data_IF_893667649988
#
_entry.id   IF_893667649988
#
_cell.length_a   1.000
_cell.length_b   1.000
_cell.length_c   1.000
_cell.angle_alpha   90.00
_cell.angle_beta   90.00
_cell.angle_gamma   90.00
#
_symmetry.space_group_name_H-M   'P 1'
#
loop_
_entity.id
_entity.type
_entity.pdbx_description
1 polymer ?
#
# COMPACT_ATOMS: atom_id res chain seq x y z
N UNK A 1 9.14 14.85 -5.65
CA UNK A 1 8.11 14.65 -6.21
C UNK A 1 7.76 14.44 -7.46
N UNK A 2 8.36 14.73 -8.35
CA UNK A 2 8.06 15.03 -9.78
C UNK A 2 8.17 13.43 -10.42
N UNK A 3 8.39 12.15 -9.56
CA UNK A 3 8.07 10.68 -10.35
C UNK A 3 6.91 10.69 -9.63
N UNK A 4 6.03 11.03 -8.60
CA UNK A 4 4.60 10.46 -7.65
C UNK A 4 3.91 11.69 -8.50
N UNK A 5 3.34 12.62 -9.49
CA UNK A 5 2.81 13.16 -10.33
C UNK A 5 2.76 13.71 -11.14
N UNK A 6 2.43 13.98 -12.12
CA UNK A 6 2.63 14.56 -13.67
C UNK A 6 1.65 16.02 -13.32
N UNK A 7 2.07 17.01 -13.99
CA UNK A 7 1.88 18.08 -14.13
C UNK A 7 0.67 18.00 -15.59
N UNK A 8 -0.56 18.40 -15.48
CA UNK A 8 -1.25 18.45 -16.66
C UNK A 8 -2.04 19.87 -16.62
N UNK A 9 -2.26 20.28 -17.96
CA UNK A 9 -3.32 21.18 -18.85
C UNK A 9 -4.60 21.37 -18.31
N UNK A 10 -5.68 21.58 -18.23
CA UNK A 10 -6.74 21.33 -17.89
C UNK A 10 -7.47 22.68 -18.26
N UNK A 11 -9.01 23.05 -18.62
CA UNK A 11 -9.91 23.68 -18.54
C UNK A 11 -10.86 23.59 -17.65
N UNK A 12 -10.50 24.65 -16.56
CA UNK A 12 -11.30 24.96 -15.29
C UNK A 12 -12.60 25.67 -15.41
N UNK A 13 -13.90 25.22 -15.09
CA UNK A 13 -15.07 26.34 -15.45
C UNK A 13 -15.60 25.99 -14.08
N UNK A 14 -16.00 27.50 -13.52
CA UNK A 14 -16.38 27.93 -12.00
C UNK A 14 -17.59 28.69 -12.45
N UNK A 15 -18.57 28.27 -12.31
CA UNK A 15 -19.51 29.12 -12.78
C UNK A 15 -19.39 29.58 -14.03
N UNK A 16 -19.88 31.05 -14.85
CA UNK A 16 -19.55 31.49 -15.91
C UNK A 16 -18.10 31.62 -16.55
N UNK A 17 -17.28 31.15 -14.96
CA UNK A 17 -15.57 31.51 -15.93
C UNK A 17 -15.10 29.84 -16.18
N UNK A 18 -14.65 30.31 -17.52
CA UNK A 18 -13.88 29.32 -17.84
C UNK A 18 -12.30 29.89 -18.30
N UNK A 19 -11.21 29.07 -17.22
CA UNK A 19 -9.63 29.57 -17.41
C UNK A 19 -8.86 27.94 -17.70
N UNK A 20 -7.98 28.46 -18.69
CA UNK A 20 -6.69 26.99 -18.76
C UNK A 20 -6.03 27.38 -17.61
N UNK A 21 -5.59 26.32 -17.22
CA UNK A 21 -4.34 25.90 -15.83
C UNK A 21 -3.63 24.92 -16.13
N UNK A 22 -2.66 24.88 -15.24
CA UNK A 22 -2.02 23.63 -14.90
C UNK A 22 -2.56 23.17 -13.44
N UNK A 23 -2.12 21.83 -13.10
CA UNK A 23 -3.08 21.04 -12.26
C UNK A 23 -1.98 19.78 -12.20
N UNK A 24 -1.30 19.53 -10.31
CA UNK A 24 -0.50 17.99 -10.35
C UNK A 24 -2.24 17.13 -10.15
N UNK A 25 -1.63 15.69 -11.06
CA UNK A 25 -2.41 14.56 -10.59
C UNK A 25 -1.75 13.68 -9.91
N UNK A 26 -2.34 12.68 -9.50
CA UNK A 26 -1.42 11.62 -8.73
C UNK A 26 -0.76 10.97 -9.68
N UNK A 27 0.28 10.11 -10.03
CA UNK A 27 0.83 9.56 -10.51
C UNK A 27 0.25 8.08 -10.43
N UNK A 28 -0.24 6.81 -11.06
CA UNK A 28 -0.48 5.69 -11.16
C UNK A 28 0.67 4.99 -11.78
N UNK A 29 1.07 3.90 -10.79
CA UNK A 29 2.39 2.60 -12.09
C UNK A 29 2.03 1.50 -11.64
N UNK A 30 2.41 0.72 -12.26
CA UNK A 30 2.73 -0.96 -11.71
C UNK A 30 3.63 -1.58 -11.18
N UNK A 31 3.18 -2.45 -10.24
CA UNK A 31 4.52 -3.17 -9.45
C UNK A 31 4.15 -4.09 -9.57
N UNK A 32 5.42 -5.01 -10.07
CA UNK A 32 5.19 -6.44 -10.48
C UNK A 32 6.32 -7.41 -9.92
N UNK A 33 5.61 -8.36 -9.05
CA UNK A 33 6.30 -9.02 -7.73
C UNK A 33 6.56 -10.57 -8.47
N UNK A 34 7.80 -11.14 -8.46
CA UNK A 34 8.40 -12.15 -8.94
C UNK A 34 8.25 -12.95 -8.11
N UNK A 35 8.25 -14.03 -7.38
CA UNK A 35 8.08 -14.74 -6.55
C UNK A 35 9.23 -16.10 -6.71
N UNK A 36 10.76 -16.29 -6.24
CA UNK A 36 10.88 -17.64 -6.67
C UNK A 36 11.18 -17.18 -8.06
N UNK A 37 11.33 -16.11 -8.80
CA UNK A 37 11.09 -16.62 -10.74
C UNK A 37 9.95 -16.63 -11.14
N UNK A 38 9.04 -16.77 -10.59
CA UNK A 38 7.89 -17.18 -11.34
C UNK A 38 6.42 -15.41 -10.77
N UNK A 39 6.08 -14.98 -11.65
CA UNK A 39 4.95 -13.66 -11.55
C UNK A 39 4.05 -14.19 -10.54
N UNK A 40 4.06 -13.37 -9.68
CA UNK A 40 2.94 -13.58 -8.41
C UNK A 40 1.79 -12.84 -8.53
N UNK A 41 2.26 -11.43 -8.70
CA UNK A 41 0.97 -10.50 -9.17
C UNK A 41 2.18 -9.19 -9.45
N UNK A 42 0.76 -8.49 -10.30
CA UNK A 42 1.05 -6.71 -10.30
C UNK A 42 0.04 -6.19 -9.89
N UNK A 43 0.12 -4.78 -8.91
CA UNK A 43 -0.32 -4.29 -8.61
C UNK A 43 0.03 -2.93 -9.03
N UNK A 44 -1.17 -2.31 -9.12
CA UNK A 44 -1.32 -0.81 -9.11
C UNK A 44 -0.88 -0.21 -8.16
N UNK A 45 -0.40 1.07 -8.04
CA UNK A 45 0.59 1.53 -6.65
C UNK A 45 1.10 3.12 -6.94
N UNK A 46 1.38 4.05 -6.09
CA UNK A 46 2.04 5.28 -6.77
C UNK A 46 3.69 4.39 -6.78
N UNK A 47 4.57 5.44 -7.57
CA UNK A 47 5.45 5.17 -7.61
C UNK A 47 6.49 5.17 -6.69
N UNK A 48 6.42 4.59 -5.90
CA UNK A 48 7.18 4.78 -4.58
C UNK A 48 6.82 3.67 -3.63
N UNK A 49 8.05 3.57 -2.32
CA UNK A 49 8.12 2.62 -1.53
C UNK A 49 7.79 0.93 -1.76
N UNK A 50 8.26 0.62 -2.87
CA UNK A 50 8.06 -0.62 -3.46
C UNK A 50 8.78 -1.58 -2.26
N UNK A 51 9.84 -1.42 -1.99
CA UNK A 51 10.28 -2.68 -0.86
C UNK A 51 8.80 -3.17 0.65
N UNK A 52 8.25 -1.66 0.78
CA UNK A 52 7.35 -1.75 1.72
C UNK A 52 6.01 -1.92 1.35
N UNK A 53 5.74 -1.77 -0.07
CA UNK A 53 4.66 -2.62 -0.68
C UNK A 53 4.65 -3.65 -1.01
N UNK A 54 6.04 -4.09 -1.39
CA UNK A 54 5.91 -5.89 -1.77
C UNK A 54 6.27 -6.86 -0.81
N UNK A 55 6.76 -5.97 0.16
CA UNK A 55 6.93 -6.66 1.82
C UNK A 55 5.74 -7.07 2.53
N UNK A 56 5.18 -6.27 2.43
CA UNK A 56 3.69 -5.71 3.23
C UNK A 56 2.71 -6.90 2.44
N UNK A 57 2.80 -6.55 1.23
CA UNK A 57 1.61 -7.46 0.58
C UNK A 57 1.60 -9.08 0.51
N UNK A 58 3.39 -9.72 0.50
CA UNK A 58 3.19 -10.88 0.67
C UNK A 58 2.96 -11.24 2.53
N UNK A 59 3.46 -10.45 3.27
CA UNK A 59 2.88 -10.81 4.73
C UNK A 59 1.26 -10.94 4.60
N UNK A 60 0.66 -10.02 4.10
CA UNK A 60 -0.84 -10.03 4.76
C UNK A 60 -1.86 -11.04 3.82
N UNK A 61 -0.94 -11.72 2.57
CA UNK A 61 -1.61 -12.52 1.85
C UNK A 61 -1.00 -14.01 1.89
N UNK A 62 -0.12 -13.52 3.35
CA UNK A 62 0.40 -15.20 4.09
C UNK A 62 1.49 -16.07 3.12
N UNK A 63 1.65 -15.58 2.41
CA UNK A 63 2.80 -16.08 1.39
C UNK A 63 4.13 -15.89 2.44
N UNK A 64 4.27 -14.27 2.61
CA UNK A 64 5.49 -14.83 3.86
C UNK A 64 4.80 -14.68 5.19
N UNK A 65 5.53 -15.56 6.01
CA UNK A 65 5.09 -15.41 8.04
C UNK A 65 6.17 -14.97 8.62
N UNK A 66 7.42 -15.28 8.13
CA UNK A 66 8.36 -15.04 8.83
C UNK A 66 9.52 -14.11 8.33
N UNK A 67 10.39 -13.12 8.46
CA UNK A 67 11.40 -12.46 8.09
C UNK A 67 12.67 -13.12 7.47
N UNK A 68 12.81 -14.52 8.40
CA UNK A 68 13.93 -15.18 8.40
C UNK A 68 13.81 -16.11 7.05
N UNK A 69 12.46 -16.42 6.61
CA UNK A 69 11.93 -17.05 5.17
C UNK A 69 12.38 -16.61 3.97
N UNK A 70 12.97 -15.02 4.13
CA UNK A 70 13.12 -14.37 2.87
C UNK A 70 14.81 -14.74 2.56
N UNK A 71 15.25 -15.47 2.08
CA UNK A 71 16.72 -15.97 1.45
C UNK A 71 17.28 -14.23 0.72
N UNK A 72 16.58 -13.58 -0.45
CA UNK A 72 17.06 -12.57 -1.09
C UNK A 72 15.86 -12.05 -2.07
N UNK A 73 16.08 -10.42 -2.33
CA UNK A 73 15.24 -9.71 -3.50
C UNK A 73 16.43 -8.58 -3.58
N UNK A 74 15.59 -8.11 -4.59
CA UNK A 74 15.61 -7.30 -5.79
C UNK A 74 14.71 -6.61 -5.91
N UNK A 75 14.90 -4.96 -5.98
CA UNK A 75 14.20 -4.22 -6.67
C UNK A 75 14.30 -3.22 -7.58
N UNK A 76 13.66 -3.57 -8.91
CA UNK A 76 13.96 -2.38 -9.92
C UNK A 76 13.11 -1.37 -9.77
N UNK A 77 13.17 -0.30 -9.77
CA UNK A 77 12.79 0.77 -9.23
C UNK A 77 12.19 1.22 -10.24
N UNK A 78 12.91 1.48 -11.54
CA UNK A 78 12.47 1.92 -12.62
C UNK A 78 12.01 1.34 -13.55
N UNK A 79 11.54 -0.36 -13.10
CA UNK A 79 10.58 -1.12 -14.33
C UNK A 79 9.39 -1.53 -13.04
N UNK A 80 9.44 -0.79 -12.10
CA UNK A 80 8.48 -1.15 -11.05
C UNK A 80 8.69 -3.04 -10.64
N UNK A 81 9.54 -3.08 -10.30
CA UNK A 81 9.88 -4.80 -10.33
C UNK A 81 10.53 -5.00 -9.17
N UNK A 82 10.19 -6.01 -8.24
CA UNK A 82 10.73 -6.80 -7.05
C UNK A 82 10.45 -8.33 -7.81
N UNK A 83 12.16 -8.48 -7.43
CA UNK A 83 12.20 -10.10 -7.55
C UNK A 83 12.84 -11.34 -6.20
N UNK A 84 12.09 -11.66 -5.60
CA UNK A 84 12.15 -11.80 -3.84
C UNK A 84 12.48 -13.58 -4.22
N UNK A 85 12.71 -14.41 -3.28
CA UNK A 85 13.50 -15.49 -2.86
C UNK A 85 13.03 -16.11 -1.83
N UNK A 86 12.06 -16.78 -1.46
CA UNK A 86 11.31 -17.31 0.00
C UNK A 86 11.53 -18.87 0.15
N UNK A 87 11.96 -19.28 1.03
CA UNK A 87 12.29 -20.76 1.35
C UNK A 87 11.03 -20.98 1.70
N UNK A 88 10.72 -22.54 1.41
CA UNK A 88 9.42 -23.37 1.50
C UNK A 88 8.26 -23.23 0.87
N UNK A 89 8.60 -21.74 0.13
CA UNK A 89 7.13 -21.75 -0.76
C UNK A 89 6.91 -22.30 -2.42
N UNK A 90 5.92 -22.87 -2.65
CA UNK A 90 5.99 -23.61 -4.34
C UNK A 90 4.93 -23.10 -4.36
N UNK A 91 4.91 -22.09 -5.58
CA UNK A 91 3.76 -21.71 -6.35
C UNK A 91 3.00 -22.56 -7.40
N UNK A 92 2.15 -23.25 -7.15
CA UNK A 92 1.34 -24.39 -7.90
C UNK A 92 0.55 -23.35 -9.13
N UNK A 93 0.02 -23.55 -10.20
CA UNK A 93 -0.20 -22.89 -11.50
C UNK A 93 -1.59 -22.53 -11.24
N UNK A 94 -2.17 -23.53 -10.56
CA UNK A 94 -3.68 -22.97 -9.75
C UNK A 94 -3.28 -22.18 -8.50
N UNK A 95 -2.80 -21.95 -7.82
CA UNK A 95 -3.14 -20.78 -6.95
C UNK A 95 -2.47 -19.76 -6.94
N UNK A 96 -1.89 -19.48 -8.71
CA UNK A 96 -1.89 -18.38 -9.17
C UNK A 96 -2.99 -17.84 -10.26
N UNK A 97 -3.93 -18.47 -10.43
CA UNK A 97 -5.06 -18.53 -11.10
C UNK A 97 -6.01 -18.50 -10.17
N UNK A 98 -6.12 -18.91 -9.19
CA UNK A 98 -7.31 -19.20 -7.99
C UNK A 98 -6.76 -18.34 -7.22
N UNK A 99 -6.11 -17.68 -6.85
CA UNK A 99 -5.78 -16.49 -5.75
C UNK A 99 -6.52 -15.04 -6.63
N UNK A 100 -7.59 -14.64 -6.17
CA UNK A 100 -8.51 -13.34 -6.29
C UNK A 100 -7.37 -12.59 -5.52
N UNK A 101 -6.46 -12.40 -5.64
CA UNK A 101 -5.07 -11.73 -4.35
C UNK A 101 -5.49 -9.99 -5.00
N UNK A 102 -6.53 -9.85 -5.12
CA UNK A 102 -6.99 -8.91 -4.77
C UNK A 102 -7.43 -8.40 -3.21
N UNK A 103 -6.59 -7.51 -2.90
CA UNK A 103 -6.56 -6.93 -1.57
C UNK A 103 -7.81 -7.11 -0.86
N UNK A 104 -8.75 -6.61 -1.74
CA UNK A 104 -10.40 -6.63 -1.29
C UNK A 104 -10.99 -7.71 -0.98
N UNK A 105 -10.25 -8.90 -1.60
CA UNK A 105 -11.43 -10.37 -1.65
C UNK A 105 -10.47 -11.58 -0.78
N UNK A 106 -9.41 -11.14 -0.26
CA UNK A 106 -9.20 -11.78 1.42
C UNK A 106 -10.24 -11.44 2.45
N UNK A 107 -11.58 -11.75 2.30
CA UNK A 107 -12.24 -12.64 3.33
C UNK A 107 -11.93 -14.05 2.76
N UNK A 108 -11.30 -14.52 3.98
CA UNK A 108 -10.85 -15.84 4.31
C UNK A 108 -12.83 -16.26 3.91
N UNK A 109 -12.95 -17.22 3.09
CA UNK A 109 -14.29 -18.33 3.57
C UNK A 109 -14.26 -18.15 5.05
N UNK A 110 -15.12 -17.71 5.49
CA UNK A 110 -15.34 -18.11 7.20
C UNK A 110 -15.48 -19.77 7.54
N UNK A 111 -14.82 -20.39 6.51
CA UNK A 111 -15.07 -22.04 6.79
C UNK A 111 -13.87 -22.48 6.72
N UNK A 112 -13.00 -22.85 7.78
CA UNK A 112 -12.79 -24.18 8.14
C UNK A 112 -11.89 -23.43 9.53
N UNK A 113 -12.06 -23.68 10.80
CA UNK A 113 -10.77 -23.64 12.00
C UNK A 113 -9.84 -23.14 12.65
N UNK A 114 -9.60 -21.96 11.72
CA UNK A 114 -8.87 -21.14 12.38
C UNK A 114 -8.53 -20.58 13.91
N UNK A 115 -8.56 -20.85 14.47
CA UNK A 115 -8.09 -20.63 16.21
C UNK A 115 -7.80 -19.09 15.76
N UNK A 116 -9.21 -18.31 16.80
CA UNK A 116 -9.46 -16.87 16.98
C UNK A 116 -7.89 -16.41 16.74
N UNK A 117 -7.30 -15.42 16.53
CA UNK A 117 -6.59 -14.58 16.68
C UNK A 117 -6.43 -14.21 17.83
N UNK A 118 -5.69 -13.98 18.71
CA UNK A 118 -5.56 -13.67 20.43
C UNK A 118 -5.26 -12.14 20.61
N UNK A 119 -6.09 -11.53 20.00
CA UNK A 119 -5.94 -9.78 19.77
C UNK A 119 -5.92 -9.44 21.52
N UNK A 120 -4.93 -8.66 21.72
CA UNK A 120 -4.62 -7.96 23.04
C UNK A 120 -5.61 -7.29 23.13
N UNK A 121 -6.84 -6.76 23.52
CA UNK A 121 -7.35 -6.05 23.70
C UNK A 121 -7.27 -5.11 25.19
N UNK A 122 -6.34 -4.88 25.92
CA UNK A 122 -5.90 -4.16 26.77
C UNK A 122 -5.50 -2.99 26.31
N UNK A 123 -5.17 -2.98 25.33
CA UNK A 123 -4.59 -1.08 24.71
C UNK A 123 -5.71 -0.61 24.74
N UNK A 124 -5.64 0.57 26.18
CA UNK A 124 -6.43 1.76 26.08
C UNK A 124 -6.00 2.81 25.51
N UNK A 125 -6.63 3.62 24.81
CA UNK A 125 -6.24 4.73 24.39
C UNK A 125 -7.49 5.98 24.20
N UNK A 126 -6.38 6.88 24.55
CA UNK A 126 -7.66 8.73 25.28
C UNK A 126 -8.01 9.06 23.73
N UNK A 127 -9.54 9.83 23.83
CA UNK A 127 -10.08 10.14 22.64
C UNK A 127 -9.36 11.44 22.31
N UNK A 128 -8.51 12.21 23.11
CA UNK A 128 -7.97 13.19 22.77
C UNK A 128 -6.33 13.12 22.23
N UNK A 129 -6.16 11.64 22.22
CA UNK A 129 -4.64 11.10 21.80
C UNK A 129 -5.24 10.66 19.94
N UNK A 130 -6.39 10.29 19.84
CA UNK A 130 -6.89 10.09 18.24
C UNK A 130 -6.83 11.02 17.53
N UNK A 131 -7.49 12.10 18.08
CA UNK A 131 -8.10 13.82 17.48
C UNK A 131 -6.37 14.05 17.12
N UNK A 132 -5.20 14.31 18.11
CA UNK A 132 -3.87 15.08 18.02
C UNK A 132 -3.32 13.46 16.63
N UNK A 133 -3.59 12.34 16.73
CA UNK A 133 -3.22 11.40 15.70
C UNK A 133 -3.42 11.95 14.29
N UNK A 134 -4.65 11.87 14.13
CA UNK A 134 -5.74 12.58 13.02
C UNK A 134 -5.37 13.98 12.57
N UNK A 135 -5.38 14.44 13.13
CA UNK A 135 -4.42 16.11 13.00
C UNK A 135 -3.00 16.35 12.49
N UNK A 136 -2.19 15.10 13.23
CA UNK A 136 -0.81 14.97 12.67
C UNK A 136 -0.77 13.85 11.47
N UNK A 137 -1.73 13.29 11.11
CA UNK A 137 -1.13 12.14 9.90
C UNK A 137 -2.17 13.58 8.51
N UNK A 138 -3.10 14.23 8.68
CA UNK A 138 -3.37 15.00 7.96
C UNK A 138 -2.69 15.89 7.64
N UNK A 139 -1.66 16.65 8.59
CA UNK A 139 -0.57 17.70 8.20
C UNK A 139 0.01 16.63 7.22
N UNK A 140 0.93 15.49 7.36
CA UNK A 140 1.86 14.67 6.70
C UNK A 140 1.05 14.25 5.46
N UNK A 141 0.53 14.65 5.28
CA UNK A 141 -0.33 14.08 3.63
C UNK A 141 -0.27 15.22 2.89
N UNK A 142 1.02 15.77 1.98
CA UNK A 142 0.63 16.61 1.38
C UNK A 142 0.97 16.43 -0.07
N UNK A 143 1.12 15.21 0.04
CA UNK A 143 0.30 15.23 -1.71
C UNK A 143 -0.72 14.40 -2.10
N UNK A 144 -1.64 14.00 -0.95
CA UNK A 144 -3.05 14.04 -0.68
C UNK A 144 -3.93 15.40 -1.00
N UNK A 145 -3.19 16.14 -0.09
CA UNK A 145 -3.30 18.16 0.03
C UNK A 145 -3.46 18.73 -1.21
N UNK A 146 -1.94 18.17 -2.61
CA UNK A 146 -1.64 18.62 -3.50
C UNK A 146 -2.81 18.07 -4.65
N UNK A 147 -2.72 17.08 -4.86
CA UNK A 147 -3.28 16.36 -5.33
C UNK A 147 -5.18 15.76 -5.68
N UNK A 148 -5.51 15.75 -4.33
CA UNK A 148 -6.81 14.84 -3.53
C UNK A 148 -6.60 13.06 -3.85
N UNK A 149 -5.53 13.23 -4.62
CA UNK A 149 -5.58 11.45 -5.42
C UNK A 149 -5.07 10.30 -4.77
N UNK A 150 -4.76 10.54 -3.48
CA UNK A 150 -4.10 9.37 -2.38
C UNK A 150 -4.69 8.97 -1.18
N UNK A 151 -4.67 7.68 -1.04
CA UNK A 151 -4.85 7.82 0.76
C UNK A 151 -3.61 7.66 1.23
N UNK A 152 -3.55 7.95 2.49
CA UNK A 152 -2.95 8.21 3.49
C UNK A 152 -2.72 6.91 4.70
N UNK A 153 -2.08 6.50 5.12
CA UNK A 153 -2.22 5.40 6.45
C UNK A 153 -0.29 5.54 7.14
N UNK A 154 -1.00 5.67 8.14
CA UNK A 154 -0.16 6.30 9.67
C UNK A 154 -0.33 4.62 10.57
N UNK A 155 1.30 4.53 10.78
CA UNK A 155 1.15 3.90 12.22
C UNK A 155 2.20 4.89 13.34
N UNK A 156 1.30 4.96 14.84
CA UNK A 156 1.99 5.57 15.74
C UNK A 156 1.52 4.85 16.51
N UNK A 157 3.08 4.70 17.63
CA UNK A 157 3.03 4.20 19.38
C UNK A 157 2.31 5.12 20.09
N UNK A 158 2.32 3.57 21.68
CA UNK A 158 1.36 4.16 22.34
C UNK A 158 1.72 5.67 22.83
N UNK A 159 2.59 6.61 22.67
CA UNK A 159 2.50 8.00 23.25
C UNK A 159 2.42 8.81 22.49
N UNK A 160 1.48 8.34 21.03
CA UNK A 160 1.53 9.57 19.88
C UNK A 160 2.11 9.83 18.81
N UNK A 161 3.48 9.37 18.71
CA UNK A 161 4.05 9.62 17.85
C UNK A 161 3.86 8.94 16.31
N UNK A 162 3.51 9.11 15.47
CA UNK A 162 3.62 8.86 14.02
C UNK A 162 4.94 8.03 13.88
N UNK A 163 5.72 7.02 14.13
CA UNK A 163 6.35 6.19 13.43
C UNK A 163 6.55 5.91 12.01
N UNK A 164 5.46 5.61 11.27
CA UNK A 164 5.21 5.36 9.98
C UNK A 164 4.30 6.12 9.39
N UNK A 165 4.34 7.01 8.48
CA UNK A 165 3.46 7.25 7.24
C UNK A 165 3.27 7.27 5.84
N UNK A 166 2.24 6.90 5.14
CA UNK A 166 2.46 6.21 3.80
C UNK A 166 0.96 7.03 3.37
N UNK A 167 1.63 7.32 2.09
CA UNK A 167 0.55 7.54 0.93
C UNK A 167 0.95 6.82 -0.61
N UNK A 168 -0.52 6.26 -0.92
CA UNK A 168 -0.95 5.24 -2.30
C UNK A 168 -1.76 5.48 -2.80
N UNK A 169 -2.01 5.74 -3.59
CA UNK A 169 -3.31 5.70 -4.87
C UNK A 169 -4.43 4.78 -4.48
N UNK A 170 -3.61 3.60 -3.65
CA UNK A 170 -5.03 2.63 -3.46
C UNK A 170 -4.46 2.35 -1.91
N UNK A 171 -5.85 2.04 -1.31
CA UNK A 171 -6.02 2.20 -0.09
C UNK A 171 -5.60 1.19 0.66
N UNK A 172 -5.46 -0.24 -0.62
CA UNK A 172 -5.03 -1.15 0.39
C UNK A 172 -3.30 -1.13 0.39
N UNK A 173 -2.78 -0.33 -0.40
CA UNK A 173 -1.32 -0.28 -0.64
C UNK A 173 -0.75 0.54 0.22
N UNK A 174 -1.22 1.97 0.97
CA UNK A 174 -0.97 2.38 1.87
C UNK A 174 -0.67 2.28 2.99
#
# INVERSE_FOLDING_TARGET
MEEKGTEVNLTRIKGNKIEEISDLVARETTFTILLNKKKLVTLNCSPEKYKFLGLGFLYTSGVLQKKEDIISFDINKKQGLMDIKIKGVSLSSEDIINSNLWIGSYQQPEEQGETPLSIDTSLKICSNLVYSLISEMQERANFFKLTGGVHSCALADKNGSIILFSEDISRYNA
#
